data_IF_923166237287
#
_entry.id   IF_923166237287
#
_cell.length_a   1.000
_cell.length_b   1.000
_cell.length_c   1.000
_cell.angle_alpha   90.00
_cell.angle_beta   90.00
_cell.angle_gamma   90.00
#
_symmetry.space_group_name_H-M   'P 1'
#
loop_
_entity.id
_entity.type
_entity.pdbx_description
1 polymer ?
#
# COMPACT_ATOMS: atom_id res chain seq x y z
N UNK A 1 -24.65 -2.10 -0.46
CA UNK A 1 -23.35 -1.69 -0.19
C UNK A 1 -23.73 -2.74 1.49
N UNK A 2 -22.65 -4.05 1.71
CA UNK A 2 -22.30 -4.21 3.03
C UNK A 2 -21.05 -3.77 2.97
N UNK A 3 -21.81 -3.44 5.07
CA UNK A 3 -20.50 -3.07 5.76
C UNK A 3 -20.33 -4.14 6.84
N UNK A 4 -19.15 -4.55 6.70
CA UNK A 4 -18.24 -6.22 7.29
C UNK A 4 -17.05 -6.37 6.98
N UNK A 5 -16.54 -6.94 7.96
CA UNK A 5 -15.23 -7.46 8.22
C UNK A 5 -14.97 -8.67 6.68
N UNK A 6 -13.80 -8.24 6.04
CA UNK A 6 -13.39 -9.52 4.89
C UNK A 6 -13.68 -10.71 5.53
N UNK A 7 -13.45 -11.22 7.12
CA UNK A 7 -13.37 -11.74 7.25
C UNK A 7 -14.54 -12.50 7.48
N UNK A 8 -15.65 -12.24 7.43
CA UNK A 8 -17.29 -12.41 7.62
C UNK A 8 -17.52 -12.87 6.16
N UNK A 9 -17.20 -12.48 5.09
CA UNK A 9 -17.75 -12.43 4.40
C UNK A 9 -17.67 -13.75 3.34
N UNK A 10 -18.61 -15.12 3.25
CA UNK A 10 -18.97 -16.20 2.73
C UNK A 10 -18.98 -16.46 1.32
N UNK A 11 -20.07 -15.41 0.60
CA UNK A 11 -20.25 -15.67 -0.57
C UNK A 11 -19.23 -16.03 -1.81
N UNK A 12 -19.33 -16.90 -2.67
CA UNK A 12 -18.45 -16.94 -3.62
C UNK A 12 -18.78 -15.78 -4.68
N UNK A 13 -17.18 -15.86 -5.19
CA UNK A 13 -17.05 -14.76 -6.57
C UNK A 13 -16.58 -14.87 -7.29
N UNK A 14 -16.58 -14.35 -8.80
CA UNK A 14 -15.65 -14.94 -9.87
C UNK A 14 -14.42 -14.30 -9.80
N UNK A 15 -14.31 -12.93 -9.33
CA UNK A 15 -13.54 -11.87 -9.15
C UNK A 15 -13.11 -11.40 -8.00
N UNK A 16 -11.82 -11.07 -7.31
CA UNK A 16 -11.11 -9.98 -5.94
C UNK A 16 -10.69 -9.20 -6.98
N UNK A 17 -10.97 -7.57 -6.47
CA UNK A 17 -10.00 -6.32 -6.70
C UNK A 17 -9.94 -6.08 -5.13
N UNK A 18 -8.48 -6.03 -4.74
CA UNK A 18 -8.42 -4.98 -3.63
C UNK A 18 -7.34 -3.93 -3.78
N UNK A 19 -7.41 -2.78 -3.46
CA UNK A 19 -6.74 -1.75 -3.25
C UNK A 19 -6.72 -0.64 -1.90
N UNK A 20 -5.20 -0.90 -1.64
CA UNK A 20 -4.72 0.00 -0.35
C UNK A 20 -5.21 -0.61 0.78
N UNK A 21 -5.66 -2.16 1.07
CA UNK A 21 -6.03 -2.89 1.87
C UNK A 21 -4.80 -3.62 2.81
N UNK A 22 -3.92 -3.87 2.29
CA UNK A 22 -2.84 -4.48 2.76
C UNK A 22 -1.98 -3.56 3.86
N UNK A 23 -1.97 -2.31 3.00
CA UNK A 23 -0.93 -1.53 4.21
C UNK A 23 -1.66 -1.44 5.53
N UNK A 24 -3.07 -1.60 5.42
CA UNK A 24 -3.88 -1.56 6.88
C UNK A 24 -4.11 -2.90 7.44
N UNK A 25 -3.69 -3.91 6.98
CA UNK A 25 -3.30 -5.11 7.72
C UNK A 25 -1.60 -5.37 8.03
N UNK A 26 -2.26 -6.19 9.22
CA UNK A 26 -0.78 -6.92 9.60
C UNK A 26 -0.64 -7.96 9.19
N UNK A 27 0.66 -8.22 9.08
CA UNK A 27 1.45 -9.55 8.34
C UNK A 27 0.55 -10.88 8.94
N UNK A 28 0.42 -11.19 10.08
CA UNK A 28 -0.22 -12.20 10.98
C UNK A 28 -1.38 -12.21 10.06
N UNK A 29 -2.12 -11.53 9.66
CA UNK A 29 -3.17 -11.97 8.72
C UNK A 29 -3.12 -11.96 7.31
N UNK A 30 -1.98 -11.69 6.29
CA UNK A 30 -1.90 -11.93 5.05
C UNK A 30 -2.32 -13.49 5.02
N UNK A 31 -1.96 -14.45 5.32
CA UNK A 31 -2.42 -16.00 5.32
C UNK A 31 -3.54 -16.36 4.89
N UNK A 32 -4.41 -15.87 6.48
CA UNK A 32 -5.76 -15.48 6.39
C UNK A 32 -6.24 -15.45 4.82
N UNK A 33 -6.07 -14.35 4.90
CA UNK A 33 -6.36 -13.28 3.57
C UNK A 33 -6.56 -13.78 2.45
N UNK A 34 -5.49 -14.44 2.15
CA UNK A 34 -5.32 -15.53 0.75
C UNK A 34 -5.47 -16.93 0.73
N UNK A 35 -6.13 -17.14 1.63
CA UNK A 35 -6.71 -18.67 2.10
C UNK A 35 -7.89 -18.37 1.80
N UNK A 36 -8.87 -17.63 2.36
CA UNK A 36 -10.31 -17.08 1.89
C UNK A 36 -10.57 -16.39 0.92
N UNK A 37 -9.69 -15.46 0.46
CA UNK A 37 -9.88 -15.28 -1.23
C UNK A 37 -9.40 -16.38 -2.41
N UNK A 38 -8.72 -17.36 -2.39
CA UNK A 38 -8.63 -18.99 -2.72
C UNK A 38 -10.10 -19.49 -2.66
N UNK A 39 -10.51 -19.62 -1.56
CA UNK A 39 -11.47 -20.69 -0.92
C UNK A 39 -13.14 -19.80 -1.65
N UNK A 40 -13.12 -18.87 -1.93
CA UNK A 40 -14.15 -17.89 -2.04
C UNK A 40 -14.15 -17.87 -3.71
N UNK A 41 -13.22 -17.93 -4.35
CA UNK A 41 -13.20 -17.65 -6.21
C UNK A 41 -13.55 -19.50 -6.63
N UNK A 42 -13.92 -19.32 -7.99
CA UNK A 42 -13.83 -20.80 -8.94
C UNK A 42 -12.28 -21.20 -9.19
N UNK A 43 -12.34 -21.99 -9.63
CA UNK A 43 -11.15 -22.64 -10.61
C UNK A 43 -10.71 -21.95 -11.37
N UNK A 44 -11.00 -21.02 -12.33
CA UNK A 44 -10.80 -20.04 -13.05
C UNK A 44 -10.81 -18.60 -13.06
N UNK A 45 -10.82 -18.58 -11.29
CA UNK A 45 -11.01 -17.33 -10.65
C UNK A 45 -9.46 -16.52 -10.45
N UNK A 46 -9.68 -15.10 -10.02
CA UNK A 46 -8.56 -14.03 -10.67
C UNK A 46 -9.01 -12.86 -8.98
N UNK A 47 -7.54 -12.62 -9.09
CA UNK A 47 -7.52 -11.43 -7.99
C UNK A 47 -6.93 -10.41 -8.39
N UNK A 48 -6.92 -9.22 -8.20
CA UNK A 48 -5.86 -8.27 -8.08
C UNK A 48 -5.40 -7.79 -6.84
N UNK A 49 -4.43 -7.66 -6.60
CA UNK A 49 -4.03 -7.17 -5.28
C UNK A 49 -3.18 -5.83 -5.89
N UNK A 50 -3.62 -4.78 -5.26
CA UNK A 50 -3.20 -2.98 -5.33
C UNK A 50 -2.42 -2.59 -4.30
N UNK A 51 -1.25 -2.80 -4.00
CA UNK A 51 -0.43 -2.57 -2.72
C UNK A 51 0.51 -1.64 -2.49
N UNK A 52 0.85 -0.18 -1.82
CA UNK A 52 1.58 0.17 -1.67
C UNK A 52 2.70 -0.82 -0.74
N UNK A 53 4.37 -1.04 -1.32
CA UNK A 53 5.25 -2.27 -0.69
C UNK A 53 6.35 -1.25 -0.50
N UNK A 54 7.01 -2.12 0.44
CA UNK A 54 8.70 -1.76 0.43
C UNK A 54 9.87 -2.13 0.00
N UNK A 55 10.78 -2.24 0.32
CA UNK A 55 11.83 -3.60 0.09
C UNK A 55 12.37 -3.60 1.72
N UNK A 56 13.08 -5.43 1.48
CA UNK A 56 14.28 -5.74 2.82
C UNK A 56 14.95 -4.57 2.70
N UNK A 57 16.01 -4.12 3.62
CA UNK A 57 16.94 -3.71 3.95
C UNK A 57 17.80 -4.32 2.74
N UNK A 58 18.26 -5.79 1.94
CA UNK A 58 19.06 -6.16 1.69
C UNK A 58 18.76 -5.87 0.35
N UNK A 59 17.75 -5.97 -0.01
CA UNK A 59 16.78 -4.94 -1.70
C UNK A 59 17.17 -3.86 -1.82
N UNK A 60 16.72 -3.08 -0.71
CA UNK A 60 17.47 -1.51 -1.21
C UNK A 60 18.98 -1.58 -1.84
N UNK A 61 19.80 -2.15 -0.41
CA UNK A 61 21.12 -1.57 -0.86
C UNK A 61 21.37 -2.45 -2.78
N UNK A 62 20.84 -3.75 -2.83
CA UNK A 62 20.83 -4.62 -4.23
C UNK A 62 20.46 -3.22 -5.19
N UNK A 63 19.21 -2.77 -4.87
CA UNK A 63 18.93 -1.85 -5.29
C UNK A 63 19.66 -0.35 -6.13
N UNK A 64 20.67 -0.38 -4.83
CA UNK A 64 21.59 1.10 -4.68
C UNK A 64 20.68 2.34 -4.00
N UNK A 65 19.53 1.76 -3.38
CA UNK A 65 18.63 3.04 -2.46
C UNK A 65 19.60 2.86 -1.14
N UNK A 66 19.91 4.03 -0.93
CA UNK A 66 20.32 4.59 0.60
C UNK A 66 19.18 5.10 1.72
N UNK A 67 19.40 4.57 2.58
CA UNK A 67 18.08 4.90 3.42
C UNK A 67 19.35 5.71 4.27
N UNK A 68 18.66 7.11 4.36
CA UNK A 68 19.10 8.02 5.56
C UNK A 68 18.89 8.08 6.63
N UNK A 69 19.38 8.89 7.79
CA UNK A 69 18.46 8.92 9.08
C UNK A 69 17.55 9.97 8.89
N UNK A 70 17.62 10.56 7.82
CA UNK A 70 16.22 11.48 7.54
C UNK A 70 14.93 10.92 6.77
N UNK A 71 15.25 10.05 6.08
CA UNK A 71 14.25 8.50 5.94
C UNK A 71 13.79 7.85 7.03
N UNK A 72 14.52 7.81 7.88
CA UNK A 72 13.79 6.81 9.39
C UNK A 72 13.10 7.88 9.78
N UNK A 73 13.25 9.12 10.05
CA UNK A 73 12.67 9.52 10.77
C UNK A 73 11.31 10.16 10.37
N UNK A 74 10.91 10.11 8.97
CA UNK A 74 9.92 10.51 8.82
C UNK A 74 8.84 9.27 8.42
N UNK A 75 9.56 8.16 8.47
CA UNK A 75 8.96 6.51 8.20
C UNK A 75 8.24 6.37 9.86
N UNK A 76 9.36 7.11 10.80
CA UNK A 76 8.32 7.03 12.37
C UNK A 76 7.46 8.41 12.41
N UNK A 77 7.08 9.60 11.65
CA UNK A 77 6.07 10.69 11.31
C UNK A 77 5.20 9.86 11.27
N UNK A 78 4.86 9.31 9.33
CA UNK A 78 4.34 8.15 9.05
C UNK A 78 3.53 7.18 9.86
N UNK A 79 4.06 6.42 10.60
CA UNK A 79 4.10 5.43 11.70
C UNK A 79 3.40 5.78 13.35
N UNK A 80 3.64 7.48 13.19
CA UNK A 80 3.28 8.29 14.29
C UNK A 80 1.94 8.44 14.44
N UNK A 81 2.14 9.83 13.72
CA UNK A 81 1.04 11.02 12.80
C UNK A 81 -0.38 10.69 12.39
N UNK A 82 0.62 9.60 10.91
CA UNK A 82 -0.13 9.88 10.06
C UNK A 82 -1.10 8.41 9.78
N UNK A 83 -0.50 7.35 9.76
CA UNK A 83 -1.36 5.63 10.02
C UNK A 83 -0.65 5.09 11.48
N UNK A 84 -1.16 5.30 12.57
CA UNK A 84 -0.64 5.00 13.05
C UNK A 84 -0.95 3.39 13.43
N UNK A 85 0.26 2.00 13.32
CA UNK A 85 -0.16 0.35 13.05
C UNK A 85 -0.26 -0.09 11.79
N UNK A 86 -0.21 1.02 10.76
CA UNK A 86 -0.01 0.62 9.07
C UNK A 86 1.80 0.14 9.29
N UNK A 87 1.07 -1.56 8.22
CA UNK A 87 2.65 -1.80 7.93
C UNK A 87 2.62 -2.22 6.08
N UNK A 88 3.93 -1.56 5.84
CA UNK A 88 4.12 -1.95 4.40
C UNK A 88 4.54 -3.27 3.76
N UNK A 89 3.81 -4.52 2.84
CA UNK A 89 4.35 -5.80 2.80
C UNK A 89 5.77 -5.36 2.01
N UNK A 90 6.47 -6.52 2.40
CA UNK A 90 7.85 -6.39 1.14
C UNK A 90 7.26 -7.46 -0.24
N UNK A 91 7.56 -6.95 -1.26
CA UNK A 91 7.04 -7.73 -2.69
C UNK A 91 7.06 -9.24 -2.36
N UNK A 92 8.15 -10.05 -1.58
CA UNK A 92 8.49 -11.48 -1.46
C UNK A 92 7.29 -11.89 -0.61
N UNK A 93 6.60 -10.84 0.70
CA UNK A 93 5.33 -11.47 1.38
C UNK A 93 4.39 -11.41 0.70
N UNK A 94 3.72 -10.91 -0.20
CA UNK A 94 2.95 -11.37 -1.19
C UNK A 94 3.04 -12.68 -2.11
N UNK A 95 4.35 -13.00 -2.68
CA UNK A 95 4.56 -14.06 -3.44
C UNK A 95 4.22 -14.98 -2.89
N UNK A 96 5.16 -15.21 -1.23
CA UNK A 96 5.15 -16.45 -0.53
C UNK A 96 3.81 -16.58 -0.11
N UNK A 97 2.77 -15.13 -0.08
CA UNK A 97 1.45 -16.22 0.92
C UNK A 97 0.58 -16.12 0.08
N UNK A 98 0.82 -15.97 -1.11
CA UNK A 98 -0.19 -16.07 -2.30
C UNK A 98 -0.10 -17.32 -3.00
N UNK A 99 1.10 -17.90 -2.92
CA UNK A 99 1.80 -19.49 -3.58
C UNK A 99 1.29 -20.30 -2.44
N UNK A 100 1.19 -19.94 -0.52
CA UNK A 100 1.28 -20.94 0.09
C UNK A 100 -0.51 -20.83 0.22
N UNK A 101 -1.58 -20.17 -0.66
CA UNK A 101 -2.90 -20.11 -0.52
C UNK A 101 -3.00 -21.05 -1.67
N UNK A 102 -2.20 -21.34 -3.02
CA UNK A 102 -2.21 -21.65 -4.05
C UNK A 102 -2.71 -20.88 -5.23
N UNK A 103 -2.01 -19.66 -5.16
CA UNK A 103 -2.57 -18.96 -6.57
C UNK A 103 -0.92 -18.77 -6.66
N UNK A 104 -1.55 -18.58 -8.60
CA UNK A 104 0.07 -18.24 -9.03
C UNK A 104 0.49 -17.10 -9.45
N UNK A 105 1.15 -16.46 -9.61
CA UNK A 105 1.79 -14.75 -9.72
C UNK A 105 1.87 -14.83 -11.68
N UNK A 106 0.43 -13.85 -12.07
CA UNK A 106 0.57 -13.91 -13.68
C UNK A 106 1.33 -13.10 -14.02
N UNK A 107 1.08 -11.78 -13.49
CA UNK A 107 1.85 -10.80 -13.84
C UNK A 107 2.10 -9.38 -12.66
N UNK A 108 3.35 -8.98 -12.35
CA UNK A 108 3.38 -7.97 -11.40
C UNK A 108 3.55 -6.72 -12.26
N UNK A 109 2.70 -5.44 -11.75
CA UNK A 109 3.47 -4.05 -12.67
C UNK A 109 3.82 -3.44 -11.25
N UNK A 110 4.88 -2.83 -11.06
CA UNK A 110 5.19 -1.75 -10.87
C UNK A 110 4.58 -0.75 -11.19
N UNK A 111 4.28 0.34 -10.02
CA UNK A 111 3.67 1.75 -10.71
C UNK A 111 4.24 3.04 -10.02
N UNK A 112 5.25 3.03 -9.49
CA UNK A 112 6.65 3.74 -8.76
C UNK A 112 6.44 5.62 -8.95
N UNK A 113 6.44 5.55 -10.27
CA UNK A 113 6.26 6.69 -10.68
C UNK A 113 4.73 7.49 -10.74
N UNK A 114 3.80 6.64 -11.29
CA UNK A 114 2.52 6.84 -10.85
C UNK A 114 2.43 7.27 -9.91
N UNK A 115 2.82 6.58 -8.13
CA UNK A 115 2.58 7.43 -7.38
C UNK A 115 2.89 8.27 -6.86
N UNK A 116 4.69 8.86 -7.54
CA UNK A 116 5.09 9.77 -7.10
C UNK A 116 4.09 11.11 -7.89
N UNK A 117 3.78 11.14 -8.99
CA UNK A 117 2.71 11.97 -9.56
C UNK A 117 1.47 12.33 -8.90
N UNK A 118 0.91 11.17 -8.85
CA UNK A 118 0.40 11.22 -7.77
C UNK A 118 0.27 12.09 -6.53
N UNK A 119 0.80 12.05 -5.51
CA UNK A 119 1.44 12.75 -4.43
C UNK A 119 1.77 14.32 -4.67
N UNK A 120 2.46 14.13 -5.92
CA UNK A 120 2.74 15.69 -6.36
C UNK A 120 1.47 16.48 -6.43
N UNK A 121 0.21 15.87 -7.57
CA UNK A 121 -0.89 16.37 -7.67
C UNK A 121 -1.49 17.10 -6.22
N UNK A 122 -1.62 15.54 -5.55
CA UNK A 122 -2.41 16.23 -4.18
C UNK A 122 -1.85 17.21 -3.16
N UNK A 123 -0.58 17.79 -3.09
CA UNK A 123 0.71 18.45 -2.77
C UNK A 123 0.37 19.40 -3.46
N UNK A 124 0.08 19.83 -4.63
CA UNK A 124 -0.11 21.24 -5.58
C UNK A 124 -1.89 21.86 -5.00
N UNK A 125 -2.61 20.17 -4.40
CA UNK A 125 -4.13 20.61 -4.64
C UNK A 125 -4.41 21.33 -3.43
N UNK A 126 -3.64 20.70 -2.30
CA UNK A 126 -3.80 21.13 -1.25
C UNK A 126 -3.10 22.47 -0.72
N UNK A 127 -2.17 22.97 -1.53
CA UNK A 127 -1.47 24.06 -1.73
C UNK A 127 -2.53 25.46 -2.13
N UNK A 128 -2.57 24.95 -3.70
CA UNK A 128 -3.78 25.87 -3.99
C UNK A 128 -5.51 26.06 -3.04
N UNK A 129 -5.38 25.31 -2.30
CA UNK A 129 -6.30 25.53 -1.55
C UNK A 129 -6.88 25.53 0.01
N UNK A 130 -5.23 25.98 0.30
CA UNK A 130 -4.71 26.17 1.45
C UNK A 130 -5.67 26.56 2.54
N UNK A 131 -5.84 27.52 2.13
CA UNK A 131 -7.01 28.84 2.85
C UNK A 131 -8.36 28.10 3.73
N UNK A 132 -9.07 27.41 2.58
CA UNK A 132 -10.48 26.40 2.44
C UNK A 132 -9.69 25.38 3.42
N UNK A 133 -8.94 23.99 3.39
CA UNK A 133 -8.47 23.43 4.22
C UNK A 133 -8.65 24.17 5.50
N UNK A 134 -7.56 25.15 5.66
CA UNK A 134 -7.73 25.47 6.99
C UNK A 134 -9.05 26.08 8.10
N UNK A 135 -9.51 26.72 6.71
CA UNK A 135 -10.90 26.60 7.03
C UNK A 135 -11.70 25.62 8.03
N UNK A 136 -11.57 24.80 7.27
CA UNK A 136 -12.45 22.90 7.01
C UNK A 136 -11.58 22.18 8.43
N UNK A 137 -10.52 22.30 8.87
CA UNK A 137 -9.54 22.34 9.85
C UNK A 137 -8.79 23.03 10.69
N UNK A 138 -7.32 22.80 11.10
CA UNK A 138 -6.48 23.30 11.78
C UNK A 138 -5.39 23.95 10.17
N UNK A 139 -4.29 24.87 10.99
CA UNK A 139 -3.17 25.33 9.96
C UNK A 139 -2.30 24.08 10.65
N UNK A 140 -2.19 23.25 11.52
CA UNK A 140 -1.41 22.40 11.81
C UNK A 140 -1.78 20.77 11.55
N UNK A 141 -3.21 20.54 10.96
CA UNK A 141 -3.68 19.51 9.97
C UNK A 141 -3.44 19.64 9.06
N UNK A 142 -3.35 20.52 8.09
CA UNK A 142 -2.72 21.00 6.96
C UNK A 142 -1.24 21.05 6.77
N UNK A 143 -0.62 21.85 7.50
CA UNK A 143 1.35 21.77 7.71
C UNK A 143 1.54 19.95 7.70
N UNK A 144 0.90 19.33 8.35
CA UNK A 144 1.25 17.93 8.89
C UNK A 144 0.57 17.31 7.44
N UNK A 145 -0.24 17.27 6.65
CA UNK A 145 -0.56 16.54 5.58
C UNK A 145 0.41 17.08 4.23
N UNK A 146 0.84 18.34 4.51
CA UNK A 146 1.68 18.88 3.00
C UNK A 146 3.06 17.98 3.75
N UNK A 147 3.62 18.33 4.82
CA UNK A 147 4.43 16.97 5.16
C UNK A 147 4.48 15.36 5.22
N UNK A 148 3.26 15.17 5.24
CA UNK A 148 2.97 13.62 4.38
C UNK A 148 3.53 13.51 3.26
N UNK A 149 2.57 14.31 2.26
CA UNK A 149 2.75 14.02 0.68
C UNK A 149 4.22 14.42 -0.12
N UNK A 150 4.50 15.57 0.67
CA UNK A 150 6.02 15.83 0.34
C UNK A 150 6.75 14.66 0.71
N UNK A 151 6.91 14.48 1.82
CA UNK A 151 7.79 13.26 2.28
C UNK A 151 7.56 12.01 1.58
N UNK A 152 6.48 11.60 1.15
CA UNK A 152 6.26 10.13 0.87
C UNK A 152 6.45 10.34 -0.74
N UNK A 153 6.25 11.72 -1.57
CA UNK A 153 6.61 11.80 -2.77
C UNK A 153 8.24 11.36 -2.90
N UNK A 154 8.85 11.58 -1.91
CA UNK A 154 10.25 11.44 -2.30
C UNK A 154 11.03 9.93 -1.90
N UNK A 155 10.11 9.27 -1.11
CA UNK A 155 10.17 7.77 -0.55
C UNK A 155 10.23 7.07 -2.14
N UNK A 156 8.66 7.70 -2.87
CA UNK A 156 8.47 6.74 -3.90
C UNK A 156 9.42 7.53 -5.01
N UNK A 157 9.83 8.66 -4.85
CA UNK A 157 10.97 8.64 -6.00
C UNK A 157 12.26 8.28 -6.17
N UNK A 158 12.99 8.36 -4.83
CA UNK A 158 13.87 7.39 -4.14
C UNK A 158 13.78 5.87 -4.19
N UNK A 159 12.88 5.27 -4.75
CA UNK A 159 12.79 3.81 -5.07
C UNK A 159 12.86 3.07 -3.16
N UNK A 160 12.37 3.85 -2.39
CA UNK A 160 12.40 3.06 -0.98
C UNK A 160 11.13 2.34 -0.73
N UNK A 161 10.03 3.16 -1.43
CA UNK A 161 8.22 2.59 -1.66
C UNK A 161 8.34 2.59 -3.40
N UNK A 162 7.07 1.61 -3.59
CA UNK A 162 6.48 1.34 -4.66
C UNK A 162 4.79 1.22 -4.51
N UNK A 163 4.38 1.23 -5.62
CA UNK A 163 2.99 0.51 -5.84
C UNK A 163 3.01 -0.52 -6.81
N UNK A 164 2.52 -1.72 -5.89
CA UNK A 164 2.74 -3.11 -6.96
C UNK A 164 0.99 -3.57 -7.19
N UNK A 165 0.72 -3.81 -8.37
CA UNK A 165 -0.25 -4.63 -8.90
C UNK A 165 -0.53 -6.42 -8.98
N UNK A 166 -0.08 -6.59 -8.47
CA UNK A 166 -0.06 -8.46 -8.81
C UNK A 166 -1.19 -9.25 -8.89
N UNK A 167 -1.44 -9.62 -10.70
CA UNK A 167 -2.44 -10.59 -10.79
C UNK A 167 -2.55 -11.71 -10.69
N UNK A 168 -3.13 -12.15 -9.85
CA UNK A 168 -3.03 -13.44 -9.31
C UNK A 168 -4.43 -14.67 -9.82
N UNK A 169 -3.93 -15.51 -10.06
CA UNK A 169 -4.83 -16.79 -10.65
C UNK A 169 -4.87 -18.16 -9.74
N UNK A 170 -5.74 -18.57 -9.87
CA UNK A 170 -6.27 -20.03 -9.31
C UNK A 170 -6.09 -20.97 -10.22
#
# INVERSE_FOLDING_TARGET
MRLQGWEEFEDKVDRIVTIGAFEAFRMERYAAFFERAYNILPDDGRMLLHTILTYTQKQQHERGVSITMSDIRFARFIGTEIFPGGQLPAQGDIFRFAQAAGFSVEKVQLLQEHYERTLNLWAANLEAKGQRAIEIQSEEVCDKYMRYLVGCENFFRNGISNVGQFTLVK
#
